data_IF_660859658775
#
_entry.id   IF_660859658775
#
_cell.length_a   1.000
_cell.length_b   1.000
_cell.length_c   1.000
_cell.angle_alpha   90.00
_cell.angle_beta   90.00
_cell.angle_gamma   90.00
#
_symmetry.space_group_name_H-M   'P 1'
#
loop_
_entity.id
_entity.type
_entity.pdbx_description
1 polymer ?
#
# COMPACT_ATOMS: atom_id res chain seq x y z
N UNK A 1 -20.34 12.02 -14.41
CA UNK A 1 -19.17 11.41 -14.02
C UNK A 1 -19.40 9.94 -13.76
N UNK A 2 -18.14 9.44 -13.31
CA UNK A 2 -18.80 7.09 -13.24
C UNK A 2 -18.13 8.15 -11.50
N UNK A 3 -19.23 6.63 -11.23
CA UNK A 3 -19.16 6.46 -10.09
C UNK A 3 -18.00 5.90 -9.75
N UNK A 4 -17.40 5.71 -8.32
CA UNK A 4 -15.89 5.25 -7.95
C UNK A 4 -15.81 3.85 -8.33
N UNK A 5 -16.58 2.60 -8.06
CA UNK A 5 -16.98 1.39 -8.93
C UNK A 5 -16.84 0.91 -10.42
N UNK A 6 -17.19 1.66 -10.81
CA UNK A 6 -17.06 2.22 -12.20
C UNK A 6 -15.56 2.58 -12.70
N UNK A 7 -15.24 3.88 -12.12
CA UNK A 7 -13.43 4.00 -12.40
C UNK A 7 -12.77 3.01 -12.02
N UNK A 8 -12.93 2.63 -11.12
CA UNK A 8 -12.10 1.41 -10.52
C UNK A 8 -12.16 0.24 -11.79
N UNK A 9 -13.44 -0.48 -12.16
CA UNK A 9 -13.18 -0.86 -13.11
C UNK A 9 -13.13 -1.08 -14.63
N UNK A 10 -13.09 -0.10 -15.20
CA UNK A 10 -12.39 0.52 -16.53
C UNK A 10 -11.08 0.96 -16.44
N UNK A 11 -10.11 1.66 -15.41
CA UNK A 11 -9.07 2.10 -15.25
C UNK A 11 -8.53 0.48 -15.27
N UNK A 12 -9.17 -0.55 -14.51
CA UNK A 12 -8.17 -2.03 -13.82
C UNK A 12 -8.62 -2.87 -15.12
N UNK A 13 -9.63 -2.79 -16.20
CA UNK A 13 -9.86 -3.08 -17.62
C UNK A 13 -8.61 -2.46 -18.28
N UNK A 14 -8.14 -1.29 -18.53
CA UNK A 14 -7.15 -0.75 -19.01
C UNK A 14 -5.71 -1.19 -18.77
N UNK A 15 -5.59 -1.47 -17.52
CA UNK A 15 -4.01 -1.77 -16.93
C UNK A 15 -3.80 -3.27 -17.11
N UNK A 16 -5.16 -4.13 -18.07
CA UNK A 16 -4.57 -5.72 -18.47
C UNK A 16 -3.72 -5.15 -19.82
N UNK A 17 -3.36 -4.36 -20.33
CA UNK A 17 -2.37 -4.32 -21.61
C UNK A 17 -1.07 -4.14 -20.87
N UNK A 18 -1.16 -3.98 -19.44
CA UNK A 18 0.25 -3.78 -18.89
C UNK A 18 0.31 -4.38 -17.44
N UNK A 19 0.03 -6.16 -17.71
CA UNK A 19 0.46 -6.88 -16.66
C UNK A 19 1.27 -6.78 -15.33
N UNK A 20 1.23 -6.63 -14.06
CA UNK A 20 2.05 -6.49 -13.18
C UNK A 20 2.13 -7.91 -12.73
N UNK A 21 3.82 -8.67 -13.05
CA UNK A 21 4.09 -9.52 -12.60
C UNK A 21 5.91 -10.02 -12.21
N UNK A 22 6.12 -10.85 -12.11
CA UNK A 22 7.51 -11.92 -12.27
C UNK A 22 7.67 -12.22 -13.60
N UNK A 23 6.89 -12.61 -14.52
CA UNK A 23 7.80 -12.99 -15.84
C UNK A 23 8.02 -12.14 -16.16
N UNK A 24 9.36 -12.65 -17.42
CA UNK A 24 10.61 -11.27 -18.16
C UNK A 24 9.39 -10.07 -18.93
N UNK A 25 8.36 -10.67 -19.28
CA UNK A 25 7.30 -9.95 -20.51
C UNK A 25 6.56 -8.86 -18.89
N UNK A 26 6.11 -9.39 -17.89
CA UNK A 26 5.54 -8.64 -17.04
C UNK A 26 6.95 -7.80 -16.38
N UNK A 27 7.67 -8.10 -15.80
CA UNK A 27 9.38 -7.07 -15.85
C UNK A 27 9.33 -6.05 -16.69
N UNK A 28 9.29 -6.55 -17.80
CA UNK A 28 9.45 -5.38 -19.24
C UNK A 28 8.52 -4.75 -19.10
N UNK A 29 7.36 -4.27 -18.85
CA UNK A 29 6.53 -3.52 -18.90
C UNK A 29 6.86 -1.92 -17.81
N UNK A 30 7.17 -2.50 -16.82
CA UNK A 30 7.92 -1.31 -16.12
C UNK A 30 9.08 -1.17 -16.20
N UNK A 31 9.88 -2.33 -17.69
CA UNK A 31 11.30 -1.32 -18.25
C UNK A 31 11.05 -0.53 -19.11
N UNK A 32 9.62 -0.60 -19.80
CA UNK A 32 9.02 -0.25 -20.99
C UNK A 32 8.52 1.36 -20.70
N UNK A 33 7.93 1.09 -19.47
CA UNK A 33 7.45 2.70 -19.04
C UNK A 33 8.74 3.24 -18.37
N UNK A 34 9.57 2.80 -18.32
CA UNK A 34 11.03 3.67 -17.68
C UNK A 34 12.04 3.78 -19.02
N UNK A 35 11.62 3.24 -20.19
CA UNK A 35 12.36 3.71 -21.22
C UNK A 35 12.15 5.00 -21.56
N UNK A 36 11.03 5.66 -20.97
CA UNK A 36 11.03 7.10 -20.97
C UNK A 36 11.49 8.16 -19.33
N UNK A 37 12.11 7.02 -17.87
CA UNK A 37 12.71 7.59 -16.89
C UNK A 37 13.31 6.28 -16.35
N UNK A 38 14.06 6.24 -15.84
CA UNK A 38 14.73 5.48 -15.57
C UNK A 38 14.78 4.39 -13.68
N UNK A 39 15.02 2.95 -13.89
CA UNK A 39 14.94 2.36 -12.18
C UNK A 39 14.03 1.76 -11.77
N UNK A 40 12.57 2.62 -11.68
CA UNK A 40 11.52 2.32 -10.87
C UNK A 40 10.02 1.93 -11.30
N UNK A 41 10.32 1.39 -12.39
CA UNK A 41 9.18 0.44 -13.27
C UNK A 41 8.19 -0.04 -12.70
N UNK A 42 8.62 -1.09 -12.14
CA UNK A 42 7.22 -1.65 -11.24
C UNK A 42 6.61 -0.82 -10.50
N UNK A 43 7.41 -0.33 -9.43
CA UNK A 43 7.03 0.59 -8.32
C UNK A 43 6.09 1.74 -8.74
N UNK A 44 6.05 2.14 -9.71
CA UNK A 44 4.96 3.27 -10.07
C UNK A 44 3.75 2.56 -10.76
N UNK A 45 4.09 1.08 -11.44
CA UNK A 45 2.61 0.45 -11.99
C UNK A 45 2.31 -0.11 -10.55
N UNK A 46 3.04 -0.76 -9.82
CA UNK A 46 2.21 -1.14 -8.47
C UNK A 46 1.43 0.10 -8.15
N UNK A 47 1.96 1.95 -7.88
CA UNK A 47 1.13 2.19 -7.14
C UNK A 47 0.17 2.86 -8.36
N UNK A 48 0.21 2.99 -9.33
CA UNK A 48 -1.07 3.38 -10.35
C UNK A 48 -2.38 2.14 -9.91
N UNK A 49 -1.67 0.99 -9.78
CA UNK A 49 -2.65 -0.30 -9.24
C UNK A 49 -3.40 0.08 -8.29
N UNK A 50 -2.64 -0.02 -7.19
CA UNK A 50 -2.97 0.29 -5.93
C UNK A 50 -4.15 1.43 -6.07
N UNK A 51 -3.57 3.07 -6.52
CA UNK A 51 -4.83 3.88 -6.61
C UNK A 51 -5.84 3.27 -7.15
N UNK A 52 -5.89 2.37 -8.22
CA UNK A 52 -6.77 2.27 -8.82
C UNK A 52 -8.05 1.17 -8.28
N UNK A 53 -7.06 0.45 -7.59
CA UNK A 53 -7.38 -0.57 -6.81
C UNK A 53 -8.56 -0.38 -5.14
N UNK A 54 -7.61 0.82 -4.94
CA UNK A 54 -8.32 1.69 -3.64
C UNK A 54 -9.55 2.89 -3.90
N UNK A 55 -9.78 3.12 -5.18
CA UNK A 55 -10.43 4.12 -5.85
C UNK A 55 -12.05 4.08 -5.61
N UNK A 56 -12.82 2.71 -4.82
CA UNK A 56 -14.11 2.91 -4.77
C UNK A 56 -13.81 2.64 -2.73
N UNK A 57 -12.62 2.57 -2.16
CA UNK A 57 -12.94 3.05 -0.93
C UNK A 57 -12.19 4.70 -0.50
N UNK A 58 -13.30 5.25 -0.38
CA UNK A 58 -12.79 6.62 -0.30
C UNK A 58 -11.74 6.82 0.56
N UNK A 59 -11.60 6.13 1.91
CA UNK A 59 -10.90 5.97 3.03
C UNK A 59 -9.09 5.55 2.54
N UNK A 60 -9.76 4.64 1.86
CA UNK A 60 -8.03 3.87 1.58
C UNK A 60 -7.50 4.46 0.72
N UNK A 61 -8.33 5.11 -0.42
CA UNK A 61 -8.03 5.87 -1.42
C UNK A 61 -6.91 7.28 -0.91
N UNK A 62 -7.77 7.72 -0.57
CA UNK A 62 -7.14 9.11 0.14
C UNK A 62 -5.89 8.82 1.47
N UNK A 63 -5.53 7.73 2.05
CA UNK A 63 -4.66 7.27 2.56
C UNK A 63 -3.63 7.10 1.86
N UNK A 64 -3.68 6.10 0.71
CA UNK A 64 -2.50 6.27 -0.19
C UNK A 64 -2.15 7.06 -0.87
N UNK A 65 -3.30 8.01 -1.50
CA UNK A 65 -2.79 9.23 -2.38
C UNK A 65 -1.47 10.48 -1.05
N UNK A 66 -1.89 10.13 0.09
CA UNK A 66 -1.26 11.05 0.80
C UNK A 66 0.11 10.29 1.37
N UNK A 67 0.11 9.18 1.34
CA UNK A 67 1.72 8.24 1.22
C UNK A 67 2.63 7.93 0.23
N UNK A 68 2.15 8.35 -0.83
CA UNK A 68 2.95 9.07 -2.23
C UNK A 68 3.16 10.07 -2.05
N UNK A 69 2.20 10.98 -2.08
CA UNK A 69 2.92 12.10 -1.55
C UNK A 69 4.04 12.66 -0.98
N UNK A 70 3.45 11.73 0.70
CA UNK A 70 5.03 11.95 1.67
C UNK A 70 5.60 11.31 1.30
N UNK A 71 6.50 10.48 0.18
CA UNK A 71 7.46 9.78 0.04
C UNK A 71 8.10 10.52 -0.95
N UNK A 72 7.34 11.45 -1.58
CA UNK A 72 7.93 11.84 -3.01
C UNK A 72 8.36 13.62 -2.35
N UNK A 73 8.14 13.98 -1.28
CA UNK A 73 8.24 15.56 -0.07
C UNK A 73 9.96 15.37 -0.56
N UNK A 74 10.67 14.38 -0.95
CA UNK A 74 12.52 14.99 -0.54
C UNK A 74 12.78 15.09 -2.09
N UNK A 75 11.76 14.61 -3.18
CA UNK A 75 12.19 15.29 -4.29
C UNK A 75 11.86 16.40 -4.99
N UNK A 76 11.20 17.27 -3.89
CA UNK A 76 10.24 18.50 -4.58
C UNK A 76 9.84 18.52 -5.56
N UNK A 77 9.09 17.46 -6.08
CA UNK A 77 8.10 17.54 -7.45
C UNK A 77 7.31 18.53 -7.34
N UNK A 78 7.44 19.69 -8.67
CA UNK A 78 6.07 20.46 -8.74
C UNK A 78 4.71 19.56 -8.90
N UNK A 79 4.06 20.03 -8.54
CA UNK A 79 2.55 20.09 -8.55
C UNK A 79 1.67 19.86 -10.23
N UNK A 80 2.17 20.58 -10.68
CA UNK A 80 2.46 20.43 -12.10
C UNK A 80 2.77 19.11 -12.80
N UNK A 81 3.79 18.69 -12.39
CA UNK A 81 4.84 17.05 -12.97
C UNK A 81 3.92 16.46 -12.69
N UNK A 82 2.88 16.30 -11.17
CA UNK A 82 2.00 15.05 -10.43
C UNK A 82 0.85 14.73 -12.27
N UNK A 83 0.42 16.38 -12.65
CA UNK A 83 -0.52 16.09 -13.47
C UNK A 83 -0.18 15.67 -14.72
N UNK A 84 1.61 16.00 -14.91
CA UNK A 84 2.16 15.35 -16.40
C UNK A 84 2.02 14.16 -16.28
N UNK A 85 2.49 13.58 -15.42
CA UNK A 85 2.36 12.34 -15.40
C UNK A 85 1.67 11.29 -15.64
N UNK A 86 -0.07 11.74 -15.09
CA UNK A 86 -1.21 10.75 -15.47
C UNK A 86 -1.12 10.95 -17.09
N UNK A 87 -1.07 12.31 -17.74
CA UNK A 87 -1.35 12.26 -19.17
C UNK A 87 -0.13 11.45 -20.28
N UNK A 88 1.03 11.23 -19.40
CA UNK A 88 2.27 10.47 -19.98
C UNK A 88 1.59 9.19 -19.94
N UNK A 89 1.09 8.78 -18.83
CA UNK A 89 0.94 7.21 -18.26
C UNK A 89 -0.01 6.56 -19.37
N UNK A 90 -1.41 7.52 -19.69
CA UNK A 90 -2.74 7.55 -20.24
C UNK A 90 -2.02 7.49 -21.85
N UNK A 91 -0.96 8.22 -22.03
CA UNK A 91 -0.12 7.80 -23.38
C UNK A 91 0.40 7.17 -23.67
N UNK A 92 1.12 6.92 -22.38
CA UNK A 92 1.90 5.30 -22.70
C UNK A 92 1.21 3.84 -22.40
N UNK A 93 -0.31 3.77 -22.00
CA UNK A 93 -1.43 3.13 -22.30
C UNK A 93 -2.04 2.70 -23.61
N UNK A 94 -2.20 4.05 -24.00
CA UNK A 94 -2.85 3.81 -25.29
C UNK A 94 -1.42 3.93 -26.67
N UNK A 95 -0.33 3.56 -26.48
CA UNK A 95 0.78 3.32 -27.22
C UNK A 95 0.98 1.25 -27.59
N UNK A 96 0.56 1.06 -26.25
CA UNK A 96 0.33 0.06 -25.71
C UNK A 96 -1.05 -0.92 -26.31
N UNK A 97 -2.42 -0.22 -26.19
CA UNK A 97 -3.17 -0.62 -27.04
C UNK A 97 -4.33 0.82 -26.98
N UNK A 98 -5.13 0.64 -28.00
CA UNK A 98 -6.15 1.70 -28.16
C UNK A 98 -7.25 1.90 -26.74
N UNK A 99 -7.49 2.40 -25.89
CA UNK A 99 -7.89 2.90 -25.19
C UNK A 99 -9.80 3.42 -25.61
N UNK A 100 -10.42 2.83 -24.85
CA UNK A 100 -11.72 3.17 -24.98
C UNK A 100 -12.05 4.60 -24.80
N UNK A 101 -12.78 5.23 -25.01
CA UNK A 101 -13.16 6.92 -24.45
C UNK A 101 -13.73 6.51 -23.16
N UNK A 102 -14.33 5.19 -23.10
CA UNK A 102 -14.90 5.21 -21.02
C UNK A 102 -13.91 5.41 -20.46
N UNK A 103 -12.37 4.53 -21.04
CA UNK A 103 -11.23 4.21 -20.20
C UNK A 103 -10.45 5.78 -19.94
N UNK A 104 -10.57 6.16 -20.78
CA UNK A 104 -10.32 7.74 -20.63
C UNK A 104 -10.38 8.70 -19.98
N UNK A 105 -11.95 8.81 -19.70
CA UNK A 105 -12.67 9.36 -19.21
C UNK A 105 -12.54 8.72 -17.71
N UNK A 106 -12.02 7.76 -17.53
CA UNK A 106 -12.25 7.10 -16.01
C UNK A 106 -10.54 7.30 -15.51
N UNK A 107 -9.71 7.79 -16.42
CA UNK A 107 -8.50 7.96 -15.84
C UNK A 107 -8.66 9.30 -15.91
N UNK A 108 -8.83 10.51 -16.62
CA UNK A 108 -9.10 11.55 -16.70
C UNK A 108 -9.79 12.04 -15.00
N UNK A 109 -11.13 11.74 -14.59
CA UNK A 109 -11.37 11.35 -13.27
C UNK A 109 -10.44 11.10 -12.07
N UNK A 110 -9.75 10.08 -12.26
CA UNK A 110 -9.00 9.52 -10.95
C UNK A 110 -7.76 10.30 -10.96
N UNK A 111 -7.51 10.71 -11.88
CA UNK A 111 -6.52 11.72 -12.30
C UNK A 111 -6.54 12.97 -11.00
N UNK A 112 -7.74 13.85 -11.88
CA UNK A 112 -8.23 15.16 -10.65
C UNK A 112 -8.87 14.34 -9.47
N UNK A 113 -8.72 13.46 -9.00
CA UNK A 113 -9.60 13.11 -8.29
C UNK A 113 -7.93 12.74 -6.79
N UNK A 114 -6.38 12.32 -7.32
CA UNK A 114 -5.53 12.14 -7.01
C UNK A 114 -4.73 13.55 -6.43
N UNK A 115 -5.38 14.53 -7.65
CA UNK A 115 -4.85 15.98 -7.36
C UNK A 115 -5.59 16.91 -6.08
N UNK A 116 -6.98 16.78 -6.36
CA UNK A 116 -7.83 16.90 -5.27
C UNK A 116 -7.69 16.74 -3.42
N UNK A 117 -6.74 15.44 -3.70
CA UNK A 117 -6.36 14.66 -2.36
C UNK A 117 -5.18 15.59 -2.07
N UNK A 118 -4.23 16.08 -2.88
CA UNK A 118 -3.12 16.68 -2.82
C UNK A 118 -3.15 17.59 -1.67
N UNK A 119 -4.21 18.60 -2.13
CA UNK A 119 -4.17 20.24 -1.26
C UNK A 119 -4.84 20.23 -0.26
N UNK A 120 -5.68 19.11 0.25
CA UNK A 120 -6.78 19.48 0.98
C UNK A 120 -6.39 18.90 2.77
N UNK A 121 -5.13 18.40 3.37
CA UNK A 121 -5.42 16.97 3.96
C UNK A 121 -4.72 17.38 5.18
N UNK A 122 -4.30 18.82 5.99
CA UNK A 122 -3.96 18.83 7.06
C UNK A 122 -4.73 19.53 8.44
N UNK A 123 -6.08 19.43 7.87
CA UNK A 123 -6.78 20.36 9.02
C UNK A 123 -8.18 19.27 9.64
N UNK A 124 -8.77 18.53 9.25
CA UNK A 124 -9.34 17.37 9.59
C UNK A 124 -8.91 16.46 10.53
N UNK A 125 -7.60 16.12 10.64
CA UNK A 125 -7.40 14.47 11.02
C UNK A 125 -6.85 15.47 12.66
N UNK A 126 -6.35 16.34 12.59
CA UNK A 126 -6.15 16.70 14.26
C UNK A 126 -7.40 16.59 15.48
N UNK A 127 -8.58 16.95 14.94
CA UNK A 127 -9.90 17.04 15.71
C UNK A 127 -10.58 15.83 15.95
N UNK A 128 -10.38 14.85 15.27
CA UNK A 128 -10.58 13.32 15.81
C UNK A 128 -9.86 12.92 17.10
N UNK A 129 -8.51 13.11 17.10
CA UNK A 129 -7.70 12.75 18.17
C UNK A 129 -7.98 13.28 19.51
N UNK A 130 -8.72 14.01 19.38
CA UNK A 130 -8.62 14.97 21.04
C UNK A 130 -10.31 13.96 21.41
N UNK A 131 -10.82 13.10 20.71
CA UNK A 131 -12.10 12.58 21.16
C UNK A 131 -11.98 11.49 21.80
N UNK A 132 -11.76 10.37 20.80
CA UNK A 132 -11.48 9.05 21.19
C UNK A 132 -10.39 8.18 22.02
N UNK A 133 -10.00 9.10 23.12
CA UNK A 133 -9.04 7.96 23.83
C UNK A 133 -9.32 6.70 24.02
N UNK A 134 -8.32 5.81 23.52
CA UNK A 134 -8.35 4.28 23.17
C UNK A 134 -7.21 4.00 24.24
N UNK A 135 -8.02 2.61 24.68
CA UNK A 135 -7.07 1.84 25.79
C UNK A 135 -5.69 1.16 25.11
N UNK A 136 -5.30 1.08 26.04
CA UNK A 136 -3.39 0.37 25.69
C UNK A 136 -3.66 -1.08 25.71
N UNK A 137 -3.84 -1.61 24.74
CA UNK A 137 -3.52 -2.68 23.69
C UNK A 137 -2.11 -2.79 22.86
N UNK A 138 -0.89 -2.21 23.54
CA UNK A 138 0.19 -1.94 22.02
C UNK A 138 0.98 -2.77 21.97
N UNK A 139 1.13 -3.07 20.67
CA UNK A 139 1.92 -4.03 20.22
C UNK A 139 3.43 -4.22 20.88
N UNK A 140 4.03 -3.00 21.30
CA UNK A 140 4.94 -2.71 22.26
C UNK A 140 4.69 -3.49 24.00
N UNK A 141 3.77 -3.31 24.25
CA UNK A 141 3.15 -4.06 25.75
C UNK A 141 3.29 -5.43 25.33
N UNK A 142 2.63 -6.15 24.68
CA UNK A 142 2.77 -7.77 24.54
C UNK A 142 3.63 -8.56 23.64
N UNK A 143 4.04 -7.38 22.68
CA UNK A 143 5.57 -8.38 22.82
C UNK A 143 6.76 -7.29 22.62
N UNK A 144 7.26 -7.23 23.74
CA UNK A 144 8.17 -6.97 23.71
C UNK A 144 9.62 -7.46 23.67
N UNK A 145 9.48 -8.49 23.31
CA UNK A 145 10.46 -9.29 22.24
C UNK A 145 10.67 -8.13 20.90
N UNK A 146 9.79 -8.17 20.08
CA UNK A 146 9.60 -7.53 18.55
C UNK A 146 10.46 -6.33 18.26
N UNK A 147 10.69 -5.36 19.73
CA UNK A 147 11.13 -3.86 19.62
C UNK A 147 12.25 -4.09 19.60
N UNK A 148 13.37 -4.71 19.30
CA UNK A 148 14.80 -4.95 18.75
C UNK A 148 14.94 -4.78 17.25
N UNK A 149 13.54 -4.96 16.13
CA UNK A 149 13.85 -4.35 14.69
C UNK A 149 13.67 -2.69 14.88
N UNK A 150 13.19 -2.39 16.07
CA UNK A 150 12.98 -0.40 15.86
C UNK A 150 13.47 0.07 16.51
N UNK A 151 14.99 0.31 15.85
CA UNK A 151 16.48 1.04 16.66
C UNK A 151 16.05 2.31 16.84
N UNK A 152 16.37 2.36 18.21
CA UNK A 152 16.50 3.75 18.89
C UNK A 152 15.33 3.88 20.07
N UNK A 153 13.96 2.53 20.01
CA UNK A 153 13.29 2.61 20.67
C UNK A 153 13.39 1.23 21.21
N UNK A 154 13.51 0.53 21.44
CA UNK A 154 14.01 -1.08 21.94
C UNK A 154 13.65 -1.26 23.23
N UNK A 155 13.40 -0.35 24.05
CA UNK A 155 13.00 0.03 25.74
C UNK A 155 11.66 0.76 25.55
N UNK A 156 11.11 1.22 24.32
CA UNK A 156 10.03 2.14 24.48
C UNK A 156 8.95 1.41 25.39
N UNK A 157 8.14 2.14 26.73
CA UNK A 157 7.25 1.85 26.74
C UNK A 157 5.92 2.11 25.83
N UNK A 158 4.47 1.85 26.53
CA UNK A 158 3.33 2.27 25.70
C UNK A 158 3.44 3.75 25.75
N UNK A 159 3.59 4.94 27.11
CA UNK A 159 3.80 5.94 26.97
C UNK A 159 4.32 6.60 25.79
N UNK A 160 6.10 6.17 25.91
CA UNK A 160 6.91 6.75 24.59
C UNK A 160 6.20 6.69 23.34
N UNK A 161 5.51 5.34 23.23
CA UNK A 161 5.17 5.72 22.02
C UNK A 161 3.76 6.21 21.95
N UNK A 162 3.09 6.28 22.19
CA UNK A 162 2.08 7.62 21.94
C UNK A 162 2.23 8.90 22.22
N UNK A 163 3.45 9.16 22.78
CA UNK A 163 3.84 10.61 23.11
C UNK A 163 4.81 10.77 21.03
N UNK A 164 5.04 9.75 20.20
CA UNK A 164 6.00 9.71 19.34
C UNK A 164 5.51 10.06 18.25
N UNK A 165 6.02 10.70 17.49
CA UNK A 165 5.78 11.58 16.04
C UNK A 165 5.88 10.01 14.85
N UNK A 166 7.58 9.63 15.44
CA UNK A 166 7.89 8.74 14.14
C UNK A 166 6.23 7.43 14.48
N UNK A 167 6.10 6.89 15.89
CA UNK A 167 5.16 5.89 15.72
C UNK A 167 3.37 6.49 15.35
N UNK A 168 3.53 8.01 15.13
CA UNK A 168 2.37 8.39 14.52
C UNK A 168 2.12 7.54 13.21
N UNK A 169 3.52 8.38 12.53
CA UNK A 169 4.19 7.86 11.01
C UNK A 169 4.16 6.61 10.65
N UNK A 170 4.65 5.85 11.79
CA UNK A 170 4.20 4.42 11.52
C UNK A 170 3.06 3.90 11.16
N UNK A 171 2.72 4.32 12.48
CA UNK A 171 1.07 3.56 12.76
C UNK A 171 0.66 3.79 11.96
N UNK A 172 0.31 4.85 11.38
CA UNK A 172 -0.37 5.66 9.62
C UNK A 172 0.52 4.28 8.40
N UNK A 173 0.85 4.28 8.47
CA UNK A 173 1.59 3.52 7.26
C UNK A 173 1.65 2.00 7.66
N UNK A 174 1.53 1.65 8.68
CA UNK A 174 1.29 -0.19 8.73
C UNK A 174 -0.59 -0.08 8.73
N UNK A 175 -1.37 1.12 9.00
CA UNK A 175 -2.77 0.86 8.80
C UNK A 175 -3.20 0.98 7.48
N UNK A 176 -2.75 1.68 6.71
CA UNK A 176 -2.88 2.17 5.18
C UNK A 176 -2.41 0.77 4.61
N UNK A 177 -0.84 0.24 5.43
CA UNK A 177 -0.73 -1.01 4.26
C UNK A 177 -1.89 -2.53 4.36
N UNK A 178 -2.37 -2.04 5.89
CA UNK A 178 -3.30 -3.68 6.15
C UNK A 178 -4.93 -3.40 5.20
N UNK A 179 -4.89 -2.06 5.13
CA UNK A 179 -6.35 -2.05 4.07
C UNK A 179 -5.79 -2.57 3.11
N UNK A 180 -4.66 -2.04 1.96
CA UNK A 180 -4.22 -1.92 0.57
C UNK A 180 -4.37 -3.71 0.43
N UNK A 181 -3.45 -3.98 1.40
CA UNK A 181 -4.07 -5.56 1.31
C UNK A 181 -5.22 -6.21 1.24
N UNK A 182 -6.02 -5.84 2.26
CA UNK A 182 -7.47 -6.23 1.82
C UNK A 182 -8.08 -6.24 0.69
N UNK A 183 -8.01 -4.57 -0.26
CA UNK A 183 -8.52 -4.33 -0.98
C UNK A 183 -8.00 -4.79 -2.05
N UNK A 184 -6.90 -5.18 -2.15
CA UNK A 184 -6.32 -5.91 -3.19
C UNK A 184 -6.48 -7.18 -3.21
N UNK A 185 -6.71 -7.85 -2.27
CA UNK A 185 -6.68 -9.65 -2.09
C UNK A 185 -7.86 -9.97 -3.17
N UNK A 186 -8.99 -9.60 -4.27
CA UNK A 186 -9.41 -10.16 -4.47
C UNK A 186 -9.00 -9.80 -6.65
N UNK A 187 -7.46 -9.04 -6.27
CA UNK A 187 -6.34 -9.06 -7.45
C UNK A 187 -4.70 -9.63 -6.86
N UNK A 188 -5.13 -10.99 -7.39
CA UNK A 188 -3.53 -11.31 -6.89
C UNK A 188 -2.52 -11.25 -7.29
N UNK A 189 -2.69 -10.38 -8.44
CA UNK A 189 -1.59 -10.20 -8.68
C UNK A 189 -1.39 -8.95 -8.67
N UNK A 190 -1.70 -8.16 -8.45
CA UNK A 190 -1.89 -6.73 -7.50
C UNK A 190 -1.37 -6.77 -6.29
N UNK A 191 -1.90 -7.52 -5.10
CA UNK A 191 -1.70 -8.49 -3.69
C UNK A 191 -0.33 -8.87 -4.29
N UNK A 192 0.06 -10.31 -4.70
CA UNK A 192 1.35 -10.05 -4.15
C UNK A 192 2.54 -9.59 -4.73
N UNK A 193 2.41 -8.58 -5.69
CA UNK A 193 3.06 -7.20 -6.47
C UNK A 193 3.36 -6.18 -4.65
N UNK A 194 2.38 -6.16 -4.12
CA UNK A 194 2.76 -5.67 -2.75
C UNK A 194 3.02 -6.30 -2.06
N UNK A 195 2.95 -7.43 -1.76
CA UNK A 195 3.76 -8.34 -0.75
C UNK A 195 5.33 -7.99 -1.41
N UNK A 196 5.40 -8.55 -2.45
CA UNK A 196 7.18 -8.43 -2.57
C UNK A 196 8.16 -6.96 -2.37
N UNK A 197 7.11 -5.99 -2.79
CA UNK A 197 7.36 -4.49 -2.93
C UNK A 197 7.25 -4.43 -0.86
N UNK A 198 6.76 -5.02 -0.31
CA UNK A 198 6.53 -4.79 1.44
C UNK A 198 7.92 -5.23 1.60
N UNK A 199 8.30 -6.89 1.37
CA UNK A 199 9.80 -7.36 1.59
C UNK A 199 10.82 -6.64 0.99
N UNK A 200 11.04 -6.02 0.08
CA UNK A 200 11.88 -5.15 -0.44
C UNK A 200 12.68 -4.24 0.48
N UNK A 201 11.28 -3.36 1.12
CA UNK A 201 11.20 -2.80 1.87
C UNK A 201 11.38 -3.08 3.47
N UNK A 202 11.33 -4.17 3.61
CA UNK A 202 11.93 -4.45 4.46
C UNK A 202 13.55 -5.73 5.38
N UNK A 203 13.69 -5.52 4.13
CA UNK A 203 15.02 -6.96 3.73
C UNK A 203 16.05 -5.97 4.78
N UNK A 204 16.47 -5.01 4.67
CA UNK A 204 17.59 -3.93 5.24
C UNK A 204 17.15 -4.03 6.58
N UNK A 205 16.06 -4.37 7.12
CA UNK A 205 15.69 -4.40 8.74
C UNK A 205 16.09 -5.51 9.53
N UNK A 206 16.63 -6.89 8.34
CA UNK A 206 16.76 -8.35 8.40
C UNK A 206 15.77 -9.21 10.09
N UNK A 207 14.66 -8.57 9.49
CA UNK A 207 13.52 -9.43 10.26
C UNK A 207 13.27 -10.99 10.31
N UNK A 208 13.13 -11.35 11.10
CA UNK A 208 13.18 -12.89 11.23
C UNK A 208 11.90 -13.43 10.54
N UNK A 209 12.60 -13.80 9.26
CA UNK A 209 11.12 -14.39 8.02
C UNK A 209 10.14 -15.12 8.79
N UNK A 210 10.07 -16.42 10.00
CA UNK A 210 9.52 -16.78 10.62
C UNK A 210 8.11 -15.41 11.11
N UNK A 211 8.41 -14.26 11.36
CA UNK A 211 7.54 -13.43 11.84
C UNK A 211 6.37 -13.04 10.74
N UNK A 212 6.89 -13.29 9.54
CA UNK A 212 5.77 -12.68 8.49
C UNK A 212 4.67 -13.51 8.69
N UNK A 213 4.61 -15.15 8.94
CA UNK A 213 3.03 -15.96 8.68
C UNK A 213 2.99 -15.38 10.30
N UNK A 214 3.54 -14.90 11.59
CA UNK A 214 2.70 -14.78 13.04
C UNK A 214 1.95 -13.16 13.49
N UNK A 215 2.46 -12.14 12.19
CA UNK A 215 1.84 -11.12 12.39
C UNK A 215 0.50 -10.75 12.41
N UNK A 216 -0.32 -11.54 11.20
CA UNK A 216 -1.40 -11.58 11.28
C UNK A 216 -2.25 -12.05 12.40
N UNK A 217 -1.75 -12.78 13.26
CA UNK A 217 -2.41 -13.44 14.35
C UNK A 217 -2.27 -12.18 15.65
N UNK A 218 -1.17 -11.07 15.69
CA UNK A 218 -0.80 -10.30 16.80
C UNK A 218 -1.99 -8.90 16.06
N UNK A 219 -2.02 -9.01 14.69
CA UNK A 219 -3.14 -7.61 14.24
C UNK A 219 -4.39 -8.34 14.67
N UNK A 220 -4.72 -9.39 14.42
CA UNK A 220 -6.21 -9.90 14.64
C UNK A 220 -6.67 -9.59 15.99
N UNK A 221 -5.85 -10.25 17.12
CA UNK A 221 -5.69 -9.59 18.44
C UNK A 221 -5.51 -8.17 18.77
N UNK A 222 -5.07 -7.22 17.59
CA UNK A 222 -5.60 -6.03 17.95
C UNK A 222 -6.44 -5.54 17.60
N UNK A 223 -7.81 -6.19 16.67
CA UNK A 223 -8.39 -5.93 16.16
C UNK A 223 -9.46 -6.13 17.33
N UNK A 224 -9.01 -7.58 18.05
CA UNK A 224 -10.25 -7.89 19.16
C UNK A 224 -9.99 -7.13 20.45
N UNK A 225 -8.70 -6.14 20.61
CA UNK A 225 -8.84 -5.14 21.43
C UNK A 225 -9.88 -3.77 21.25
N UNK A 226 -10.07 -3.87 20.07
CA UNK A 226 -10.48 -2.23 19.87
C UNK A 226 -12.51 -3.20 19.54
N UNK A 227 -12.56 -4.11 19.43
CA UNK A 227 -14.06 -4.91 18.85
C UNK A 227 -13.98 -6.14 18.28
N UNK A 228 -15.17 -6.67 18.64
CA UNK A 228 -15.92 -8.07 18.20
C UNK A 228 -15.19 -8.26 16.38
N UNK A 229 -14.11 -9.32 16.42
CA UNK A 229 -14.24 -9.72 15.38
C UNK A 229 -14.28 -11.06 15.50
N UNK A 230 -15.52 -11.45 14.42
CA UNK A 230 -16.50 -12.81 13.86
C UNK A 230 -15.49 -13.98 13.33
N UNK A 231 -15.87 -14.72 13.82
CA UNK A 231 -15.49 -16.05 13.39
C UNK A 231 -15.22 -15.93 11.56
N UNK A 232 -15.72 -15.75 10.93
CA UNK A 232 -15.61 -15.23 9.45
C UNK A 232 -14.58 -14.38 9.45
N UNK A 233 -14.45 -13.00 9.76
CA UNK A 233 -13.61 -12.54 9.73
C UNK A 233 -11.89 -12.97 10.24
N UNK A 234 -12.25 -13.98 11.46
CA UNK A 234 -10.66 -14.14 11.33
C UNK A 234 -10.03 -15.39 10.69
N UNK A 235 -11.07 -16.34 9.86
CA UNK A 235 -10.53 -17.18 8.97
C UNK A 235 -10.49 -16.08 7.57
N UNK A 236 -10.69 -15.41 7.44
CA UNK A 236 -10.31 -14.58 6.12
C UNK A 236 -8.72 -13.90 6.73
N UNK A 237 -8.84 -13.52 7.62
CA UNK A 237 -7.44 -13.02 8.09
C UNK A 237 -6.32 -13.47 7.96
N UNK A 238 -6.50 -15.11 8.63
CA UNK A 238 -6.10 -16.29 8.10
C UNK A 238 -5.59 -16.76 6.83
N UNK A 239 -6.31 -16.56 6.12
CA UNK A 239 -6.20 -16.85 4.74
C UNK A 239 -5.70 -15.60 3.90
N UNK A 240 -5.86 -14.57 4.28
CA UNK A 240 -4.71 -13.28 4.24
C UNK A 240 -3.12 -13.51 4.41
N UNK A 241 -3.35 -13.93 5.68
CA UNK A 241 -2.07 -14.35 5.70
C UNK A 241 -0.99 -15.00 5.85
N UNK A 242 -2.01 -16.29 5.20
CA UNK A 242 -1.42 -17.80 4.90
C UNK A 242 -0.68 -17.66 3.50
N UNK A 243 -1.18 -16.59 2.48
CA UNK A 243 -1.29 -16.25 0.83
C UNK A 243 -0.09 -15.06 0.89
N UNK A 244 -0.17 -13.77 2.02
CA UNK A 244 1.05 -13.07 2.54
C UNK A 244 2.61 -13.96 2.60
N UNK A 245 2.54 -14.56 3.28
CA UNK A 245 3.86 -15.26 3.81
C UNK A 245 3.96 -16.27 2.79
N UNK A 246 3.52 -17.12 2.07
CA UNK A 246 3.92 -18.02 0.75
C UNK A 246 4.43 -16.94 -0.14
N UNK A 247 3.84 -15.90 -0.35
CA UNK A 247 4.57 -14.93 -1.55
C UNK A 247 5.90 -14.35 -0.84
N UNK A 248 5.58 -13.90 0.55
CA UNK A 248 6.70 -13.01 1.31
C UNK A 248 7.85 -14.48 1.02
N UNK A 249 8.06 -16.18 1.52
CA UNK A 249 8.83 -16.84 1.70
C UNK A 249 9.54 -17.10 0.34
N UNK A 250 8.42 -16.84 -0.89
CA UNK A 250 9.08 -16.96 -2.65
C UNK A 250 9.83 -16.12 -2.66
N UNK A 251 9.21 -14.93 -2.57
CA UNK A 251 10.31 -13.86 -3.05
C UNK A 251 11.83 -13.44 -2.32
N UNK A 252 11.48 -13.98 -1.13
CA UNK A 252 12.85 -13.88 -0.02
C UNK A 252 13.98 -14.27 -0.45
N UNK A 253 13.41 -16.14 -0.83
CA UNK A 253 13.95 -17.09 -1.21
C UNK A 253 14.73 -16.50 -3.12
N UNK A 254 14.00 -16.25 -3.83
CA UNK A 254 14.34 -15.71 -4.73
C UNK A 254 15.43 -14.47 -5.47
N UNK A 255 14.98 -13.56 -3.95
CA UNK A 255 15.99 -12.74 -3.86
C UNK A 255 17.49 -13.04 -3.18
N UNK A 256 17.40 -14.36 -2.78
CA UNK A 256 18.57 -14.84 -2.13
C UNK A 256 18.63 -14.01 -0.88
N UNK A 257 17.81 -14.31 0.18
CA UNK A 257 17.29 -13.30 1.20
C UNK A 257 17.04 -14.96 2.08
N UNK A 258 17.27 -14.30 3.58
CA UNK A 258 17.01 -15.44 4.73
C UNK A 258 15.17 -15.23 5.12
N UNK A 259 15.10 -17.17 4.55
CA UNK A 259 13.13 -17.11 4.41
C UNK A 259 13.34 -18.40 5.28
N UNK A 260 11.92 -19.37 5.41
CA UNK A 260 11.73 -20.37 6.74
C UNK A 260 11.05 -21.24 5.67
#
# INVERSE_FOLDING_TARGET
MFTPENVKKQVKASLKTVPIGTSPAEVQNGLDFYKQFAEQGQRILLAIYLLADTFDDEQTFRAYVREVVSRHRDFQMDPVVWSDFFTVFVEFLEFREVLTDEQKVAWNQLSKQAQLNVGVVDLCYNLLRRIFGFPEISFFTNHPDLRVYFKGAENYTADDVQKSERFEKLGRGILLAIHILADSFDDEATFRAYVRDTMDRHVALKIDPALWSKFFGIFVSFLESRGAVSGDQKAAWKQLGDMFNEESQSHLRACGQPHA
#
